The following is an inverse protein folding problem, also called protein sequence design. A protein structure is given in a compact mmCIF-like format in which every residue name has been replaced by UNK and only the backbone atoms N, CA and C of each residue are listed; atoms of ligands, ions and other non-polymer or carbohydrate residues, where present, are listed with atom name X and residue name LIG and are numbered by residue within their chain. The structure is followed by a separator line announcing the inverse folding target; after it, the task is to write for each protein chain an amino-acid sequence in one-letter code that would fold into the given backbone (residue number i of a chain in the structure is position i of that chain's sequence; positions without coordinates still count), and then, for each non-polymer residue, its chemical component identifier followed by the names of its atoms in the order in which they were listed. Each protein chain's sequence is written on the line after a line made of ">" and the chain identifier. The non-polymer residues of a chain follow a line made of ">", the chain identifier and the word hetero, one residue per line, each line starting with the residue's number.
data_IF_885211703425
#
_entry.id   IF_885211703425
#
_cell.length_a   1.000
_cell.length_b   1.000
_cell.length_c   1.000
_cell.angle_alpha   90.00
_cell.angle_beta   90.00
_cell.angle_gamma   90.00
#
_symmetry.space_group_name_H-M   'P 1'
#
loop_
_entity.id
_entity.type
_entity.pdbx_description
1 polymer ?
#
# COMPACT_ATOMS: atom_id res chain seq x y z
N UNK A 1 2.44 10.24 -20.05
CA UNK A 1 2.06 8.80 -19.55
C UNK A 1 3.83 8.09 -19.61
N UNK A 2 4.31 7.95 -18.34
CA UNK A 2 5.41 7.51 -18.23
C UNK A 2 5.06 5.83 -17.53
N UNK A 3 5.65 4.85 -18.00
CA UNK A 3 5.81 3.55 -17.70
C UNK A 3 6.08 3.56 -15.88
N UNK A 4 6.63 4.68 -15.50
CA UNK A 4 6.72 5.01 -14.08
C UNK A 4 6.01 5.55 -13.37
N UNK A 5 5.05 5.65 -14.10
CA UNK A 5 3.53 7.09 -13.71
C UNK A 5 2.98 6.69 -12.40
N UNK A 6 3.22 4.89 -11.19
CA UNK A 6 2.26 4.83 -10.90
C UNK A 6 3.89 4.59 -9.17
N UNK A 7 4.75 4.29 -10.01
CA UNK A 7 5.78 4.61 -8.60
C UNK A 7 5.85 6.04 -8.29
N UNK A 8 5.83 7.01 -9.29
CA UNK A 8 5.87 8.45 -9.00
C UNK A 8 4.64 9.08 -7.78
N UNK A 9 3.47 7.99 -8.45
CA UNK A 9 2.01 8.35 -7.38
C UNK A 9 2.38 7.39 -5.92
N UNK A 10 3.00 6.69 -6.33
CA UNK A 10 3.29 6.11 -4.93
C UNK A 10 4.64 6.83 -3.77
N UNK A 11 5.38 7.31 -4.41
CA UNK A 11 6.42 7.87 -4.12
C UNK A 11 6.23 9.37 -3.45
N UNK A 12 4.92 10.24 -4.13
CA UNK A 12 4.19 11.39 -3.70
C UNK A 12 3.33 10.73 -2.46
N UNK A 13 2.28 9.84 -2.53
CA UNK A 13 1.84 9.42 -1.26
C UNK A 13 2.06 8.83 0.06
N UNK A 14 3.50 8.34 -0.15
CA UNK A 14 4.06 8.30 0.90
C UNK A 14 4.90 9.70 1.48
N UNK A 15 5.49 10.29 0.74
CA UNK A 15 6.05 11.84 1.25
C UNK A 15 5.04 12.50 1.56
N UNK A 16 3.88 12.39 0.89
CA UNK A 16 2.55 13.73 2.04
C UNK A 16 2.14 13.09 2.83
N UNK A 17 2.14 11.36 3.48
CA UNK A 17 2.23 10.82 4.44
C UNK A 17 3.27 11.15 5.62
N UNK A 18 4.66 10.66 4.99
CA UNK A 18 5.88 11.37 6.24
C UNK A 18 5.25 13.20 6.51
N UNK A 19 5.20 13.90 5.75
CA UNK A 19 4.68 15.28 5.48
C UNK A 19 3.50 15.64 6.91
N UNK A 20 2.48 14.82 6.30
CA UNK A 20 1.52 15.02 7.78
C UNK A 20 1.58 13.67 9.33
N UNK A 21 2.45 13.25 9.52
CA UNK A 21 3.28 12.15 10.10
C UNK A 21 4.24 13.29 10.68
N UNK A 22 4.34 14.66 10.99
CA UNK A 22 5.57 15.19 11.33
C UNK A 22 6.54 15.04 10.63
N UNK A 23 6.79 14.58 9.61
CA UNK A 23 8.31 14.25 9.30
C UNK A 23 9.51 13.57 10.23
N UNK A 24 8.43 12.54 10.84
CA UNK A 24 9.18 11.24 11.66
C UNK A 24 8.25 10.08 11.16
N UNK A 25 8.42 8.66 12.04
CA UNK A 25 7.91 7.72 12.30
C UNK A 25 6.47 7.50 12.46
N UNK A 26 6.35 9.06 13.22
CA UNK A 26 4.62 8.84 13.35
C UNK A 26 3.84 8.69 12.42
N UNK A 27 2.92 7.99 12.36
CA UNK A 27 1.82 8.44 11.28
C UNK A 27 0.79 9.10 11.42
N UNK A 28 0.58 9.76 10.31
CA UNK A 28 -1.24 10.62 10.45
C UNK A 28 -1.82 9.42 10.80
N UNK A 29 -3.37 10.06 11.38
CA UNK A 29 -4.10 9.23 11.72
C UNK A 29 -5.46 9.98 12.29
N UNK A 30 -6.87 9.50 11.65
CA UNK A 30 -8.40 9.65 11.65
C UNK A 30 -9.11 8.98 12.44
N UNK A 31 -10.10 9.31 13.16
CA UNK A 31 -11.06 8.82 13.45
C UNK A 31 -12.10 8.39 12.47
N UNK A 32 -12.57 6.88 12.19
CA UNK A 32 -13.00 6.66 11.13
C UNK A 32 -14.74 7.34 10.94
N UNK A 33 -14.97 7.43 11.59
CA UNK A 33 -16.38 8.10 11.83
C UNK A 33 -16.01 9.53 11.43
N UNK A 34 -15.24 10.22 11.73
CA UNK A 34 -14.42 12.06 11.76
C UNK A 34 -14.57 11.80 9.96
N UNK A 35 -13.44 10.76 9.90
CA UNK A 35 -12.99 10.61 8.43
C UNK A 35 -14.27 10.85 7.11
N UNK A 36 -15.23 9.75 7.34
CA UNK A 36 -16.50 9.94 6.82
C UNK A 36 -17.30 11.39 6.71
N UNK A 37 -17.37 11.82 7.67
CA UNK A 37 -17.96 13.53 7.92
C UNK A 37 -17.37 14.30 7.69
N UNK A 38 -16.11 14.31 7.18
CA UNK A 38 -15.14 15.21 6.78
C UNK A 38 -14.64 16.20 8.14
N UNK A 39 -14.49 15.69 9.39
CA UNK A 39 -14.06 16.85 10.65
C UNK A 39 -12.99 15.58 11.02
N UNK A 40 -11.88 17.38 11.18
CA UNK A 40 -11.06 16.45 12.23
C UNK A 40 -11.16 15.36 13.46
N UNK A 41 -10.43 14.98 13.92
CA UNK A 41 -10.29 14.44 14.88
C UNK A 41 -9.68 15.35 16.13
N UNK A 42 -9.61 15.63 17.20
CA UNK A 42 -9.26 16.25 18.23
C UNK A 42 -8.24 15.81 19.09
N UNK A 43 -8.52 14.18 18.78
CA UNK A 43 -8.01 13.24 19.78
C UNK A 43 -7.77 11.73 19.20
N UNK A 44 -6.79 10.74 19.47
CA UNK A 44 -7.17 9.47 18.93
C UNK A 44 -7.32 7.95 20.04
N UNK A 45 -7.94 7.57 19.70
CA UNK A 45 -8.15 5.86 20.38
C UNK A 45 -6.44 5.89 21.06
N UNK A 46 -6.58 5.16 21.74
CA UNK A 46 -5.17 4.44 22.33
C UNK A 46 -4.92 3.33 21.11
N UNK A 47 -3.44 3.42 20.87
CA UNK A 47 -3.29 2.56 20.05
C UNK A 47 -2.01 1.66 20.03
N UNK A 48 -1.77 0.47 19.18
CA UNK A 48 -0.38 -0.42 19.21
C UNK A 48 0.60 0.23 18.45
N UNK A 49 0.31 0.69 17.79
CA UNK A 49 1.35 1.16 17.04
C UNK A 49 2.46 2.46 17.53
N UNK A 50 3.89 1.21 17.49
CA UNK A 50 4.58 1.74 18.52
C UNK A 50 5.22 2.66 18.08
N UNK A 51 5.33 3.30 16.28
CA UNK A 51 6.02 4.77 16.59
C UNK A 51 5.20 5.78 16.99
N UNK A 52 4.05 5.48 17.03
CA UNK A 52 2.92 6.79 17.39
C UNK A 52 2.30 7.25 16.65
N UNK A 53 1.06 7.79 16.84
CA UNK A 53 0.24 8.58 15.94
C UNK A 53 0.10 9.82 16.40
N UNK A 54 -0.02 10.88 14.82
CA UNK A 54 -0.64 12.31 15.04
C UNK A 54 -1.81 12.39 14.02
N UNK A 55 -2.95 13.15 14.73
CA UNK A 55 -4.11 13.17 14.21
C UNK A 55 -3.54 14.36 13.30
N UNK A 56 -4.66 13.93 11.92
CA UNK A 56 -4.40 14.73 10.58
C UNK A 56 -5.33 14.36 9.63
N UNK A 57 -6.13 15.42 8.66
CA UNK A 57 -7.35 15.25 8.09
C UNK A 57 -6.97 14.74 6.87
N UNK A 58 -7.18 13.14 7.26
CA UNK A 58 -6.77 12.22 6.27
C UNK A 58 -7.78 12.51 4.64
N UNK A 59 -9.03 12.89 5.04
CA UNK A 59 -10.09 12.92 4.27
C UNK A 59 -9.48 14.53 3.33
N UNK A 60 -8.58 14.74 3.86
CA UNK A 60 -8.74 16.54 3.04
C UNK A 60 -7.08 16.72 2.27
N UNK A 61 -6.17 15.62 3.08
CA UNK A 61 -5.01 15.61 2.21
C UNK A 61 -4.61 14.73 0.78
N UNK A 62 -5.82 13.23 1.53
CA UNK A 62 -5.39 12.10 0.60
C UNK A 62 -6.49 12.44 -0.47
N UNK A 63 -5.69 11.82 -1.85
CA UNK A 63 -6.33 12.10 -3.19
C UNK A 63 -7.64 11.90 -3.24
N UNK A 64 -8.86 12.86 -3.69
CA UNK A 64 -10.07 12.58 -3.57
C UNK A 64 -10.32 11.58 -3.73
N UNK A 65 -10.29 11.16 -5.13
CA UNK A 65 -11.00 9.75 -5.67
C UNK A 65 -10.79 8.44 -4.87
N UNK A 66 -9.72 8.03 -3.56
CA UNK A 66 -9.19 7.48 -2.82
C UNK A 66 -10.36 7.69 -1.77
N UNK A 67 -10.20 8.91 -0.88
CA UNK A 67 -10.72 9.64 0.30
C UNK A 67 -12.25 9.02 -0.48
N UNK A 68 -12.99 9.42 -1.38
CA UNK A 68 -14.31 9.66 -1.69
C UNK A 68 -14.44 8.10 -1.72
N UNK A 69 -14.26 7.20 -2.30
CA UNK A 69 -14.08 5.74 -2.38
C UNK A 69 -14.06 5.20 -0.80
N UNK A 70 -13.02 5.45 -0.61
CA UNK A 70 -13.01 4.66 1.34
C UNK A 70 -14.30 5.19 2.44
N UNK A 71 -14.84 6.42 1.96
CA UNK A 71 -16.07 7.29 2.80
C UNK A 71 -17.14 6.37 2.33
N UNK A 72 -17.30 6.19 0.83
CA UNK A 72 -18.90 5.44 0.67
C UNK A 72 -18.34 4.33 1.09
N UNK A 73 -17.40 3.40 0.96
CA UNK A 73 -17.05 2.22 1.31
C UNK A 73 -17.32 2.11 2.73
N UNK A 74 -16.82 2.67 4.17
CA UNK A 74 -17.43 2.72 5.58
C UNK A 74 -18.66 3.28 5.62
N UNK A 75 -19.47 3.70 4.83
CA UNK A 75 -20.16 3.98 4.77
C UNK A 75 -21.53 2.99 4.78
N UNK A 76 -20.81 2.15 3.28
CA UNK A 76 -21.55 0.68 2.89
C UNK A 76 -21.70 -0.17 4.38
N UNK A 77 -20.48 -0.36 4.72
CA UNK A 77 -20.18 -1.68 5.72
C UNK A 77 -20.47 -1.14 6.70
N UNK A 78 -20.87 0.25 7.38
CA UNK A 78 -21.66 0.42 8.58
C UNK A 78 -22.86 0.05 8.21
N UNK A 79 -23.42 0.41 7.13
CA UNK A 79 -25.23 -0.70 7.21
C UNK A 79 -24.54 -2.43 7.20
N UNK A 80 -24.31 -3.16 6.70
CA UNK A 80 -24.21 -4.16 6.91
C UNK A 80 -23.99 -4.88 8.04
N UNK A 81 -22.43 -4.05 8.61
CA UNK A 81 -22.27 -4.43 10.02
C UNK A 81 -22.36 -3.60 10.87
N UNK A 82 -23.11 -3.96 11.97
CA UNK A 82 -24.02 -3.01 13.17
C UNK A 82 -22.30 -2.60 14.06
N UNK A 83 -22.18 -1.35 13.99
CA UNK A 83 -21.02 -1.05 14.84
C UNK A 83 -19.86 -0.81 14.43
N UNK A 84 -19.49 -1.44 13.08
CA UNK A 84 -18.53 -0.90 11.89
C UNK A 84 -17.69 0.59 12.36
N UNK A 85 -19.00 1.38 11.55
CA UNK A 85 -18.78 2.79 11.47
C UNK A 85 -18.53 3.32 12.94
N UNK A 86 -17.50 3.91 13.51
CA UNK A 86 -17.61 4.19 14.80
C UNK A 86 -16.09 5.20 14.87
N UNK A 87 -16.32 6.15 16.30
CA UNK A 87 -15.33 7.00 16.28
C UNK A 87 -14.01 6.47 17.04
N UNK A 88 -14.07 4.86 17.84
CA UNK A 88 -13.15 3.74 18.38
C UNK A 88 -12.29 3.62 17.01
N UNK A 89 -12.75 3.35 15.84
CA UNK A 89 -11.91 2.77 14.86
C UNK A 89 -11.11 3.82 14.27
N UNK A 90 -9.43 3.74 14.48
CA UNK A 90 -8.53 4.89 13.76
C UNK A 90 -8.34 4.43 12.38
N UNK A 91 -8.13 4.93 11.60
CA UNK A 91 -7.14 5.03 10.25
C UNK A 91 -6.14 5.87 10.58
N UNK A 92 -5.16 4.83 9.73
CA UNK A 92 -4.01 5.13 10.27
C UNK A 92 -3.21 5.17 8.25
N UNK A 93 -2.87 6.86 8.22
CA UNK A 93 -2.03 6.86 6.85
C UNK A 93 -0.62 6.33 6.39
N UNK A 94 -0.25 5.59 5.37
CA UNK A 94 -1.06 4.98 4.57
C UNK A 94 0.07 3.95 4.03
N UNK A 95 -0.31 2.92 3.85
CA UNK A 95 0.21 1.60 3.59
C UNK A 95 -0.03 1.65 2.01
N UNK A 96 1.23 1.82 1.31
CA UNK A 96 1.57 2.03 -0.09
C UNK A 96 2.10 0.54 -0.71
N UNK A 97 2.68 -0.20 0.26
CA UNK A 97 3.83 -1.12 -0.18
C UNK A 97 3.35 -2.48 0.04
N UNK A 98 2.35 -2.80 -0.50
CA UNK A 98 1.27 -3.93 -0.57
C UNK A 98 1.92 -4.98 -1.97
N UNK A 99 2.02 -4.17 -3.38
CA UNK A 99 2.20 -4.91 -4.50
C UNK A 99 3.65 -3.79 -5.15
N UNK A 100 4.25 -4.24 -5.82
CA UNK A 100 4.92 -3.55 -6.88
C UNK A 100 3.99 -3.04 -8.04
N UNK A 101 4.04 -1.53 -8.03
CA UNK A 101 2.99 -0.61 -8.84
C UNK A 101 3.65 -0.78 -10.27
N UNK A 102 4.44 -1.87 -10.70
CA UNK A 102 5.45 -2.20 -11.89
C UNK A 102 5.44 -3.30 -11.58
N UNK A 103 5.69 -4.25 -13.74
CA UNK A 103 5.59 -5.58 -13.77
C UNK A 103 7.10 -5.30 -14.49
N UNK A 104 8.50 -5.78 -14.01
CA UNK A 104 9.54 -6.20 -14.63
C UNK A 104 9.04 -7.16 -15.25
N UNK A 105 8.97 -7.00 -16.99
CA UNK A 105 8.59 -7.82 -17.50
C UNK A 105 9.64 -9.63 -17.85
N UNK A 106 9.05 -10.43 -18.10
CA UNK A 106 10.16 -12.05 -17.71
C UNK A 106 9.19 -12.47 -19.20
N UNK A 107 9.50 -13.99 -19.95
CA UNK A 107 9.36 -15.05 -20.50
C UNK A 107 8.18 -15.49 -19.43
N UNK A 108 7.25 -16.63 -19.56
CA UNK A 108 6.75 -17.44 -18.90
C UNK A 108 7.14 -18.56 -18.14
N UNK A 109 7.77 -19.13 -19.86
CA UNK A 109 8.52 -20.86 -19.74
C UNK A 109 10.21 -20.49 -19.21
N UNK A 110 10.97 -20.18 -19.83
CA UNK A 110 11.89 -19.47 -19.24
C UNK A 110 12.35 -18.51 -17.86
N UNK A 111 11.37 -17.94 -17.47
CA UNK A 111 11.23 -16.65 -16.39
C UNK A 111 12.76 -15.72 -16.17
N UNK A 112 13.12 -15.59 -17.80
CA UNK A 112 14.22 -14.34 -18.14
C UNK A 112 13.22 -13.32 -18.24
N UNK A 113 14.15 -12.41 -18.63
CA UNK A 113 13.91 -10.82 -18.72
C UNK A 113 13.51 -11.18 -20.39
N UNK A 114 12.62 -10.14 -20.87
CA UNK A 114 12.29 -10.67 -22.32
C UNK A 114 13.78 -9.96 -23.08
N UNK A 115 14.42 -9.02 -22.50
CA UNK A 115 15.42 -8.50 -23.59
C UNK A 115 16.74 -8.39 -22.85
N UNK A 116 17.06 -8.72 -21.61
CA UNK A 116 18.24 -9.19 -20.98
C UNK A 116 18.23 -10.45 -20.25
N UNK A 117 19.54 -10.88 -20.78
CA UNK A 117 19.58 -12.74 -20.34
C UNK A 117 20.17 -12.91 -19.36
N UNK A 118 20.06 -13.55 -18.71
CA UNK A 118 20.79 -13.80 -17.01
C UNK A 118 20.18 -13.23 -16.19
N UNK A 119 18.80 -12.18 -16.56
CA UNK A 119 18.18 -11.93 -15.47
C UNK A 119 16.95 -11.71 -15.08
N UNK A 120 16.32 -12.91 -13.90
CA UNK A 120 15.12 -13.51 -13.75
C UNK A 120 14.17 -12.42 -12.64
N UNK A 121 13.67 -11.56 -13.08
CA UNK A 121 12.90 -10.67 -12.45
C UNK A 121 11.29 -11.41 -11.44
N UNK A 122 11.81 -11.59 -10.11
CA UNK A 122 10.61 -12.15 -9.32
C UNK A 122 10.65 -11.60 -7.99
N UNK A 123 9.74 -12.02 -7.75
CA UNK A 123 8.71 -11.52 -6.44
C UNK A 123 8.01 -10.83 -6.34
N UNK A 124 7.47 -9.99 -5.26
CA UNK A 124 6.82 -8.71 -5.16
C UNK A 124 7.54 -7.90 -5.80
N UNK A 125 8.61 -7.38 -5.48
CA UNK A 125 9.21 -6.07 -6.54
C UNK A 125 9.55 -6.12 -8.02
N UNK A 126 9.54 -7.53 -8.33
CA UNK A 126 9.31 -7.63 -9.90
C UNK A 126 7.95 -7.48 -10.23
N UNK A 127 6.63 -7.07 -9.16
CA UNK A 127 5.38 -7.68 -9.88
C UNK A 127 4.64 -8.86 -9.94
N UNK A 128 5.39 -9.70 -9.40
CA UNK A 128 4.68 -11.60 -10.06
C UNK A 128 4.12 -11.67 -8.80
N UNK A 129 4.34 -11.59 -7.53
CA UNK A 129 3.59 -11.49 -6.08
C UNK A 129 3.51 -10.52 -4.87
N UNK A 130 1.83 -11.01 -4.24
CA UNK A 130 1.65 -9.99 -3.44
C UNK A 130 1.50 -10.66 -1.98
N UNK A 131 2.45 -11.20 -1.83
CA UNK A 131 2.66 -12.32 -0.43
C UNK A 131 3.60 -13.12 0.16
N UNK A 132 4.24 -13.26 1.02
CA UNK A 132 5.38 -13.79 1.31
C UNK A 132 5.34 -14.82 1.16
N UNK A 133 4.51 -15.94 0.51
CA UNK A 133 4.47 -17.21 0.30
C UNK A 133 4.87 -17.38 -0.93
N UNK A 134 3.72 -16.54 -1.56
CA UNK A 134 3.73 -16.60 -3.69
C UNK A 134 5.29 -15.83 -3.46
N UNK A 135 5.94 -14.98 -2.64
CA UNK A 135 7.32 -13.81 -3.10
C UNK A 135 8.11 -15.49 -2.94
N UNK A 136 8.58 -15.98 -2.34
CA UNK A 136 9.08 -17.60 -1.84
C UNK A 136 9.26 -18.36 -3.15
N UNK A 137 7.76 -19.19 -2.97
CA UNK A 137 7.73 -19.71 -4.23
C UNK A 137 8.18 -18.75 -5.97
N UNK A 138 7.64 -17.99 -6.18
CA UNK A 138 8.14 -16.95 -7.19
C UNK A 138 9.81 -17.14 -7.19
N UNK A 139 10.18 -17.12 -5.87
CA UNK A 139 11.75 -16.91 -6.44
C UNK A 139 12.78 -18.11 -6.24
N UNK A 140 11.72 -19.27 -5.88
CA UNK A 140 12.60 -20.90 -5.75
C UNK A 140 12.08 -21.00 -7.47
N UNK A 141 11.68 -20.87 -8.24
CA UNK A 141 11.34 -21.37 -9.46
C UNK A 141 12.31 -20.63 -10.23
N UNK A 142 12.16 -19.14 -10.29
CA UNK A 142 13.46 -18.28 -10.63
C UNK A 142 14.94 -18.86 -9.82
N UNK A 143 15.30 -19.35 -9.36
CA UNK A 143 16.29 -19.93 -9.22
C UNK A 143 16.56 -21.08 -9.49
N UNK A 144 15.46 -21.93 -9.79
CA UNK A 144 15.94 -23.43 -10.68
C UNK A 144 15.49 -23.03 -12.22
N UNK A 145 15.09 -22.05 -13.03
CA UNK A 145 15.41 -21.80 -14.05
C UNK A 145 16.63 -20.89 -14.28
N UNK A 146 17.26 -20.17 -13.35
CA UNK A 146 18.85 -19.68 -13.62
C UNK A 146 19.97 -20.94 -13.49
N UNK A 147 19.65 -21.39 -12.75
CA UNK A 147 20.53 -22.95 -12.64
C UNK A 147 20.39 -23.66 -13.96
N UNK A 148 19.29 -24.14 -14.53
CA UNK A 148 19.08 -24.51 -15.82
C UNK A 148 19.77 -23.49 -16.63
N UNK A 149 19.61 -22.13 -16.85
CA UNK A 149 20.21 -20.99 -17.43
C UNK A 149 21.93 -21.23 -17.55
N UNK A 150 22.19 -21.33 -16.90
CA UNK A 150 23.81 -21.56 -16.26
C UNK A 150 24.63 -22.70 -16.48
N UNK A 151 23.94 -23.79 -16.19
CA UNK A 151 24.60 -25.31 -16.48
C UNK A 151 24.44 -25.54 -18.14
#
# INVERSE_FOLDING_TARGET
>A
NSQLSMIYFQDYLERLCWQQGNMKQTAPAQRMADFTKKKLSYDLPETSYAPGLVSSPLHFWMPSFIAERLSKGFQLFGKYSRGFLTNEATMIGVETRTSAPVRITRDKETLQHVRVKGLFPCGEGAGYAGGIVSAGIDGERCAEAAKAFFD
#
